data_IF_610853823591
#
_entry.id   IF_610853823591
#
_cell.length_a   1.000
_cell.length_b   1.000
_cell.length_c   1.000
_cell.angle_alpha   90.00
_cell.angle_beta   90.00
_cell.angle_gamma   90.00
#
_symmetry.space_group_name_H-M   'P 1'
#
loop_
_entity.id
_entity.type
_entity.pdbx_description
1 polymer ?
#
# COMPACT_ATOMS: atom_id res chain seq x y z
N UNK A 1 32.17 -30.22 40.56
CA UNK A 1 32.86 -28.77 40.47
C UNK A 1 31.67 -28.55 38.88
N UNK A 2 31.03 -27.16 39.45
CA UNK A 2 29.82 -26.47 38.31
C UNK A 2 30.36 -25.42 37.53
N UNK A 3 29.99 -25.35 36.65
CA UNK A 3 30.03 -23.71 35.79
C UNK A 3 29.22 -24.24 34.60
N UNK A 4 28.07 -24.09 34.40
CA UNK A 4 26.99 -22.84 34.30
C UNK A 4 26.95 -22.28 33.30
N UNK A 5 25.66 -22.35 32.82
CA UNK A 5 25.20 -21.49 31.57
C UNK A 5 25.19 -19.88 31.58
N UNK A 6 25.46 -18.93 30.91
CA UNK A 6 24.89 -17.68 30.64
C UNK A 6 25.22 -17.60 29.08
N UNK A 7 23.95 -16.08 28.73
CA UNK A 7 23.20 -15.90 27.70
C UNK A 7 24.10 -14.57 26.79
N UNK A 8 24.62 -15.10 25.38
CA UNK A 8 25.54 -13.80 24.76
C UNK A 8 24.04 -12.64 24.86
N UNK A 9 24.80 -11.36 25.41
CA UNK A 9 23.68 -10.23 25.40
C UNK A 9 25.05 -9.03 25.78
N UNK A 10 24.36 -7.53 24.96
CA UNK A 10 24.76 -6.67 24.62
C UNK A 10 25.86 -6.39 23.26
N UNK A 11 25.32 -6.14 22.37
CA UNK A 11 25.91 -4.80 21.45
C UNK A 11 24.81 -4.48 20.39
N UNK A 12 23.98 -3.39 21.36
CA UNK A 12 23.64 -2.59 20.56
C UNK A 12 23.47 -1.24 21.46
N UNK A 13 24.37 -0.70 21.53
CA UNK A 13 25.12 0.18 22.57
C UNK A 13 26.22 0.84 21.56
N UNK A 14 25.60 2.03 20.34
CA UNK A 14 25.72 3.60 21.14
C UNK A 14 24.74 4.44 19.96
N UNK A 15 24.24 3.46 19.39
CA UNK A 15 23.06 4.82 17.98
C UNK A 15 21.94 5.12 18.50
N UNK A 16 21.35 4.32 19.55
CA UNK A 16 19.76 4.40 20.15
C UNK A 16 20.14 5.62 21.23
N UNK A 17 21.49 6.10 21.77
CA UNK A 17 22.00 6.76 22.79
C UNK A 17 21.51 8.16 22.32
N UNK A 18 21.82 8.52 20.78
CA UNK A 18 22.34 9.73 20.13
C UNK A 18 20.88 9.94 19.86
N UNK A 19 19.74 9.32 19.57
CA UNK A 19 18.22 9.49 19.41
C UNK A 19 17.49 10.04 20.48
N UNK A 20 18.05 9.55 21.51
CA UNK A 20 17.45 10.10 23.26
C UNK A 20 17.79 11.33 23.56
N UNK A 21 19.46 11.82 23.70
CA UNK A 21 19.45 13.41 23.67
C UNK A 21 19.11 14.49 23.04
N UNK A 22 18.81 14.39 21.57
CA UNK A 22 17.43 14.96 21.14
C UNK A 22 16.47 15.21 21.36
N UNK A 23 15.77 14.25 21.30
CA UNK A 23 14.41 14.32 22.11
C UNK A 23 13.90 14.88 23.36
N UNK A 24 15.11 15.39 24.43
CA UNK A 24 14.91 15.53 25.78
C UNK A 24 14.44 17.01 25.50
N UNK A 25 14.67 17.93 24.39
CA UNK A 25 14.56 18.96 24.37
C UNK A 25 13.32 19.58 23.95
N UNK A 26 12.17 18.53 23.82
CA UNK A 26 10.74 18.72 23.39
C UNK A 26 9.67 18.09 24.68
N UNK A 27 9.85 17.41 25.48
CA UNK A 27 9.12 17.01 26.05
C UNK A 27 9.66 17.06 27.68
N UNK A 28 8.67 18.36 28.56
CA UNK A 28 8.89 18.07 30.05
C UNK A 28 8.66 17.95 30.88
N UNK A 29 7.78 16.31 30.42
CA UNK A 29 7.09 16.03 31.34
C UNK A 29 6.79 14.03 30.99
N UNK A 30 7.90 13.61 32.19
CA UNK A 30 8.46 11.81 31.94
C UNK A 30 7.07 11.18 31.69
N UNK A 31 6.23 11.73 32.24
CA UNK A 31 4.82 11.08 31.81
C UNK A 31 4.24 10.65 30.55
N UNK A 32 4.84 11.58 29.53
CA UNK A 32 3.92 11.37 28.19
C UNK A 32 5.06 10.36 27.35
N UNK A 33 6.47 10.38 27.63
CA UNK A 33 7.32 9.81 26.94
C UNK A 33 6.63 7.98 27.26
N UNK A 34 6.46 7.76 28.54
CA UNK A 34 6.27 6.36 28.86
C UNK A 34 4.20 6.00 27.72
N UNK A 35 3.74 7.30 27.87
CA UNK A 35 2.44 6.73 27.20
C UNK A 35 3.06 6.35 25.70
N UNK A 36 3.53 7.18 25.05
CA UNK A 36 3.81 7.48 23.92
C UNK A 36 4.38 5.92 23.65
N UNK A 37 5.61 5.76 24.24
CA UNK A 37 6.13 4.61 23.77
C UNK A 37 5.23 2.57 24.31
N UNK A 38 3.95 3.05 25.15
CA UNK A 38 3.08 2.17 24.84
C UNK A 38 1.90 2.19 24.06
N UNK A 39 1.61 3.54 23.26
CA UNK A 39 0.93 3.72 22.56
C UNK A 39 1.58 2.74 21.11
N UNK A 40 2.78 2.82 21.07
CA UNK A 40 3.44 1.95 20.21
C UNK A 40 3.73 0.77 20.13
N UNK A 41 3.76 0.11 21.46
CA UNK A 41 3.59 -1.10 21.19
C UNK A 41 2.34 -2.03 21.60
N UNK A 42 1.07 -1.30 21.89
CA UNK A 42 -0.24 -1.93 22.01
C UNK A 42 -0.75 -1.79 20.52
N UNK A 43 0.24 -1.03 19.21
CA UNK A 43 -1.08 -0.95 17.97
C UNK A 43 -2.36 -0.26 18.65
N UNK A 44 -2.72 0.42 18.90
CA UNK A 44 -3.77 0.99 19.28
C UNK A 44 -3.78 2.40 19.24
N UNK A 45 -4.01 2.85 18.15
CA UNK A 45 -3.73 4.31 17.54
C UNK A 45 -4.97 5.04 17.20
N UNK A 46 -5.95 5.37 18.41
CA UNK A 46 -7.26 5.97 18.04
C UNK A 46 -6.96 7.15 17.04
N UNK A 47 -7.52 7.19 15.95
CA UNK A 47 -7.13 9.34 15.71
C UNK A 47 -7.84 10.19 16.29
N UNK A 48 -7.80 10.41 17.17
CA UNK A 48 -8.53 11.88 17.56
C UNK A 48 -8.10 13.06 16.75
N UNK A 49 -9.03 13.45 15.87
CA UNK A 49 -8.68 14.93 15.27
C UNK A 49 -8.45 16.22 16.15
N UNK A 50 -7.13 16.46 15.90
CA UNK A 50 -6.83 17.61 17.00
C UNK A 50 -7.09 19.09 16.21
N UNK A 51 -7.61 19.96 16.90
CA UNK A 51 -8.24 20.97 16.47
C UNK A 51 -7.37 22.19 15.62
N UNK A 52 -5.88 21.63 16.20
CA UNK A 52 -4.65 22.78 15.67
C UNK A 52 -4.26 22.76 14.37
N UNK A 53 -5.10 22.68 13.18
CA UNK A 53 -5.13 21.89 11.99
C UNK A 53 -5.01 22.98 11.19
N UNK A 54 -3.59 24.10 11.67
CA UNK A 54 -3.00 24.77 10.86
C UNK A 54 -1.60 25.03 10.54
N UNK A 55 -1.10 23.91 11.39
CA UNK A 55 0.61 23.71 10.80
C UNK A 55 0.82 22.05 10.10
N UNK A 56 1.49 22.55 8.73
CA UNK A 56 2.24 21.14 8.28
C UNK A 56 3.32 20.31 9.33
N UNK A 57 2.59 19.32 9.30
CA UNK A 57 3.53 17.98 10.66
C UNK A 57 3.46 17.51 9.86
N UNK A 58 5.35 17.11 9.84
CA UNK A 58 5.19 15.77 8.41
C UNK A 58 5.24 14.30 9.64
N UNK A 59 4.09 13.66 8.99
CA UNK A 59 3.83 12.55 9.49
C UNK A 59 4.99 11.48 8.96
N UNK A 60 5.47 10.93 9.59
CA UNK A 60 6.59 9.49 9.47
C UNK A 60 5.55 8.24 9.05
N UNK A 61 4.38 8.09 8.20
CA UNK A 61 4.16 6.63 7.85
C UNK A 61 4.88 5.53 6.89
N UNK A 62 5.37 4.25 7.26
CA UNK A 62 5.87 3.38 6.66
C UNK A 62 4.88 2.92 5.70
N UNK A 63 4.85 3.68 4.28
CA UNK A 63 3.49 3.27 3.31
C UNK A 63 3.60 1.70 2.91
N UNK A 64 2.84 1.04 3.74
CA UNK A 64 2.73 -0.52 3.56
C UNK A 64 2.01 -0.98 2.06
N UNK A 65 2.87 -1.51 1.30
CA UNK A 65 2.31 -1.29 -0.13
C UNK A 65 1.31 -3.31 -0.38
N UNK A 66 2.08 -3.59 1.09
CA UNK A 66 1.90 -5.40 0.72
C UNK A 66 0.65 -5.88 1.57
N UNK A 67 -0.59 -6.99 1.20
CA UNK A 67 -1.48 -7.11 1.63
C UNK A 67 -2.55 -6.80 0.59
N UNK A 68 -3.84 -6.67 1.31
CA UNK A 68 -5.28 -7.13 0.22
C UNK A 68 -6.05 -5.42 0.30
N UNK A 69 -6.24 -5.28 -1.27
CA UNK A 69 -7.00 -3.64 -1.76
C UNK A 69 -8.36 -4.28 -2.64
N UNK A 70 -9.44 -3.39 -2.74
CA UNK A 70 -10.12 -2.89 -3.29
C UNK A 70 -10.11 -2.36 -4.63
N UNK A 71 -9.82 -3.22 -5.89
CA UNK A 71 -9.37 -2.57 -7.01
C UNK A 71 -10.64 -2.16 -7.77
N UNK A 72 -10.80 -1.10 -8.12
CA UNK A 72 -11.58 -0.45 -9.38
C UNK A 72 -11.10 0.11 -10.38
N UNK A 73 -11.08 -0.18 -11.69
CA UNK A 73 -11.15 0.40 -13.28
C UNK A 73 -12.07 1.23 -13.66
N UNK A 74 -12.06 2.67 -14.29
CA UNK A 74 -12.69 2.80 -15.59
C UNK A 74 -12.27 3.28 -16.65
N UNK A 75 -13.29 3.59 -17.44
CA UNK A 75 -12.59 3.74 -18.77
C UNK A 75 -12.86 5.27 -18.79
N UNK A 76 -11.27 5.73 -19.33
CA UNK A 76 -11.09 7.22 -19.74
C UNK A 76 -12.02 7.88 -20.97
N UNK A 77 -13.51 8.39 -20.44
CA UNK A 77 -13.87 8.87 -20.91
C UNK A 77 -14.53 9.83 -20.96
N UNK A 78 -14.80 11.30 -21.75
CA UNK A 78 -14.65 12.81 -21.24
C UNK A 78 -16.36 13.14 -21.10
N UNK A 79 -17.03 12.31 -21.45
CA UNK A 79 -18.48 12.48 -21.54
C UNK A 79 -19.11 12.75 -20.21
N UNK A 80 -19.28 13.98 -19.63
CA UNK A 80 -19.71 14.01 -18.15
C UNK A 80 -21.70 13.61 -17.96
N UNK A 81 -22.12 13.30 -19.28
CA UNK A 81 -23.41 12.72 -19.17
C UNK A 81 -23.34 11.36 -18.94
N UNK A 82 -22.20 10.55 -19.13
CA UNK A 82 -22.04 8.81 -18.92
C UNK A 82 -21.95 8.43 -17.06
N UNK A 83 -23.28 7.89 -16.87
CA UNK A 83 -22.65 7.04 -15.36
C UNK A 83 -21.43 6.72 -14.93
N UNK A 84 -21.71 6.10 -13.79
CA UNK A 84 -19.86 5.94 -12.99
C UNK A 84 -20.04 4.05 -14.05
N UNK A 85 -21.07 3.28 -14.11
CA UNK A 85 -21.80 2.33 -13.93
C UNK A 85 -21.40 2.01 -15.72
N UNK A 86 -21.72 3.18 -16.70
CA UNK A 86 -21.27 3.30 -18.16
C UNK A 86 -19.62 3.39 -18.10
N UNK A 87 -18.77 3.76 -17.40
CA UNK A 87 -17.56 3.92 -17.17
C UNK A 87 -16.73 2.74 -16.39
N UNK A 88 -17.37 1.49 -15.62
CA UNK A 88 -16.35 0.82 -15.59
C UNK A 88 -15.51 -0.91 -16.49
N UNK A 89 -14.48 -0.47 -16.03
CA UNK A 89 -14.32 -1.50 -16.89
C UNK A 89 -13.98 -3.15 -15.63
N UNK A 90 -13.32 -3.00 -14.73
CA UNK A 90 -13.05 -3.77 -13.39
C UNK A 90 -13.61 -3.62 -12.27
N UNK A 91 -13.50 -4.63 -11.51
CA UNK A 91 -13.86 -4.46 -10.00
C UNK A 91 -12.60 -6.06 -9.73
N UNK A 92 -12.07 -6.08 -8.08
CA UNK A 92 -11.70 -7.33 -8.50
C UNK A 92 -10.55 -6.92 -6.92
N UNK A 93 -10.30 -7.74 -6.28
CA UNK A 93 -9.26 -7.93 -4.89
C UNK A 93 -7.73 -8.11 -5.69
N UNK A 94 -6.99 -6.98 -5.46
CA UNK A 94 -5.40 -6.64 -6.03
C UNK A 94 -4.89 -7.25 -4.36
N UNK A 95 -4.22 -8.33 -4.38
CA UNK A 95 -3.04 -8.80 -3.78
C UNK A 95 -2.08 -8.97 -3.64
N UNK A 96 -1.00 -7.38 -3.58
CA UNK A 96 0.52 -7.26 -3.25
C UNK A 96 1.06 -8.60 -2.35
N UNK A 97 1.78 -9.75 -2.75
CA UNK A 97 2.35 -10.38 -1.36
C UNK A 97 3.89 -9.96 -0.93
N UNK A 98 4.01 -10.09 -0.17
CA UNK A 98 5.80 -9.39 0.42
C UNK A 98 6.44 -10.69 -0.21
N UNK A 99 7.22 -10.48 -1.24
CA UNK A 99 8.27 -11.17 -1.83
C UNK A 99 9.74 -11.53 -1.54
N UNK A 100 9.84 -11.20 0.03
CA UNK A 100 10.90 -11.27 0.98
C UNK A 100 11.97 -10.15 -0.05
N UNK A 101 12.17 -10.29 -1.58
CA UNK A 101 12.74 -9.13 -2.15
C UNK A 101 12.36 -7.82 -1.97
N UNK A 102 12.99 -6.98 -1.77
CA UNK A 102 12.66 -5.40 -1.90
C UNK A 102 13.03 -5.06 -3.18
N UNK A 103 11.96 -4.00 -3.33
CA UNK A 103 11.53 -3.68 -4.54
C UNK A 103 10.51 -4.46 -6.08
N UNK A 104 10.27 -5.89 -5.58
CA UNK A 104 9.91 -6.57 -6.95
C UNK A 104 8.05 -6.45 -6.07
N UNK A 105 7.50 -6.93 -6.66
CA UNK A 105 5.90 -6.92 -6.69
C UNK A 105 5.78 -8.31 -7.71
N UNK A 106 5.04 -9.31 -6.39
CA UNK A 106 4.48 -10.35 -6.79
C UNK A 106 2.95 -10.39 -6.31
N UNK A 107 1.62 -10.42 -6.91
CA UNK A 107 0.46 -10.85 -6.28
C UNK A 107 -0.29 -11.22 -7.11
N UNK A 108 -1.73 -11.02 -6.69
CA UNK A 108 -2.63 -11.78 -7.54
C UNK A 108 -3.59 -10.54 -7.84
N UNK A 109 -4.42 -10.69 -8.69
CA UNK A 109 -6.04 -9.88 -9.47
C UNK A 109 -7.25 -10.57 -9.57
N UNK A 110 -7.84 -10.89 -8.17
CA UNK A 110 -8.86 -11.72 -7.93
C UNK A 110 -10.27 -11.04 -8.29
N UNK A 111 -10.53 -11.70 -9.52
CA UNK A 111 -12.05 -11.50 -9.89
C UNK A 111 -13.03 -11.92 -9.48
N UNK A 112 -14.31 -12.11 -9.20
CA UNK A 112 -15.89 -12.76 -9.20
C UNK A 112 -15.83 -13.84 -8.45
N UNK A 113 -16.09 -13.07 -6.97
CA UNK A 113 -15.52 -14.56 -5.91
C UNK A 113 -14.09 -16.27 -6.17
N UNK A 114 -13.46 -15.08 -6.60
CA UNK A 114 -12.43 -16.47 -6.85
C UNK A 114 -12.34 -16.71 -8.21
N UNK A 115 -13.11 -16.86 -9.15
CA UNK A 115 -13.93 -17.56 -10.35
C UNK A 115 -12.27 -16.86 -11.23
N UNK A 116 -12.12 -15.93 -11.56
CA UNK A 116 -11.08 -15.62 -12.61
C UNK A 116 -10.02 -14.62 -11.96
N UNK A 117 -7.84 -15.46 -11.88
CA UNK A 117 -6.56 -14.99 -11.47
C UNK A 117 -5.99 -14.50 -11.91
N UNK A 118 -5.81 -12.95 -12.25
CA UNK A 118 -4.34 -12.67 -13.00
C UNK A 118 -3.11 -12.61 -11.89
N UNK A 119 -2.01 -13.45 -12.45
CA UNK A 119 -0.94 -13.50 -11.55
C UNK A 119 -0.23 -11.90 -12.13
N UNK A 120 0.39 -11.59 -10.97
CA UNK A 120 0.85 -9.99 -11.18
C UNK A 120 2.62 -10.16 -10.67
N UNK A 121 3.31 -9.50 -11.53
CA UNK A 121 4.57 -9.65 -11.67
C UNK A 121 5.21 -8.52 -12.18
N UNK A 122 5.98 -7.53 -11.12
CA UNK A 122 6.62 -6.30 -11.54
C UNK A 122 7.87 -5.71 -10.44
N UNK A 123 7.74 -4.81 -10.59
CA UNK A 123 8.27 -4.00 -9.77
C UNK A 123 7.88 -2.78 -8.63
N UNK A 124 8.47 -2.49 -7.51
CA UNK A 124 8.11 -1.59 -6.29
C UNK A 124 9.30 -0.33 -6.61
N UNK A 125 9.43 1.25 -6.98
CA UNK A 125 10.26 1.58 -6.63
C UNK A 125 9.48 2.69 -5.51
N UNK A 126 10.40 2.16 -4.38
CA UNK A 126 10.55 2.93 -3.34
C UNK A 126 10.93 5.12 -3.54
N UNK A 127 10.45 5.84 -3.11
CA UNK A 127 10.50 7.10 -3.29
C UNK A 127 9.15 8.06 -2.42
N UNK A 128 8.81 9.24 -3.14
CA UNK A 128 7.96 9.67 -2.95
C UNK A 128 7.11 10.35 -4.19
N UNK A 129 5.98 10.09 -4.52
CA UNK A 129 5.37 8.50 -4.25
C UNK A 129 6.01 7.21 -4.41
N UNK A 130 5.37 6.20 -3.93
CA UNK A 130 5.48 4.90 -4.33
C UNK A 130 4.91 4.79 -5.61
N UNK A 131 6.19 3.72 -6.71
CA UNK A 131 5.37 3.74 -7.93
C UNK A 131 5.38 2.11 -7.83
N UNK A 132 4.62 1.62 -8.65
CA UNK A 132 4.35 0.22 -8.94
C UNK A 132 4.15 0.11 -10.48
N UNK A 133 5.22 -0.98 -10.91
CA UNK A 133 5.18 -0.87 -12.69
C UNK A 133 4.93 -2.33 -12.88
N UNK A 134 3.69 -3.13 -12.99
CA UNK A 134 3.87 -4.43 -13.15
C UNK A 134 2.68 -4.70 -14.41
N UNK A 135 2.94 -6.48 -14.69
CA UNK A 135 2.37 -6.80 -15.86
C UNK A 135 0.97 -7.91 -14.62
N UNK A 136 -0.14 -7.78 -15.82
CA UNK A 136 -1.14 -9.04 -14.81
C UNK A 136 -1.21 -10.03 -16.25
N UNK A 137 -0.86 -11.27 -15.99
CA UNK A 137 -0.97 -12.93 -16.94
C UNK A 137 -2.55 -13.51 -16.28
N UNK A 138 -3.71 -13.39 -17.20
CA UNK A 138 -4.40 -14.36 -16.71
C UNK A 138 -4.17 -15.92 -16.39
N UNK A 139 -4.44 -16.30 -15.63
CA UNK A 139 -4.04 -17.64 -15.15
C UNK A 139 -5.30 -18.77 -14.84
N UNK A 140 -6.46 -18.42 -14.81
CA UNK A 140 -7.34 -19.50 -15.10
C UNK A 140 -8.27 -19.63 -16.22
N UNK A 141 -8.93 -20.58 -16.60
CA UNK A 141 -9.39 -21.04 -17.67
C UNK A 141 -10.25 -19.83 -18.68
N UNK A 142 -10.83 -19.02 -18.01
CA UNK A 142 -11.48 -17.66 -19.03
C UNK A 142 -11.00 -16.75 -19.22
N UNK A 143 -9.93 -16.49 -18.63
CA UNK A 143 -9.28 -15.36 -18.63
C UNK A 143 -7.42 -15.54 -19.40
N UNK A 144 -7.23 -17.00 -19.69
CA UNK A 144 -5.95 -17.79 -19.71
C UNK A 144 -5.25 -16.53 -20.72
N UNK A 145 -4.21 -16.12 -20.74
CA UNK A 145 -3.10 -15.35 -21.79
C UNK A 145 -3.56 -13.72 -21.84
N UNK A 146 -4.71 -13.17 -20.97
CA UNK A 146 -4.80 -11.92 -21.24
C UNK A 146 -3.85 -11.18 -20.21
N UNK A 147 -3.39 -10.41 -21.22
CA UNK A 147 -2.18 -9.53 -20.80
C UNK A 147 -2.64 -8.06 -20.79
N UNK A 148 -1.65 -7.72 -19.92
CA UNK A 148 -2.33 -6.13 -18.78
C UNK A 148 -1.19 -5.68 -18.29
N UNK A 149 -0.79 -4.34 -18.89
CA UNK A 149 0.20 -4.02 -18.00
C UNK A 149 -0.47 -2.70 -17.37
N UNK A 150 0.18 -2.28 -16.02
CA UNK A 150 -0.04 -1.32 -14.72
C UNK A 150 0.93 -0.35 -14.57
N UNK A 151 0.91 0.83 -14.59
CA UNK A 151 1.35 1.76 -13.67
C UNK A 151 0.65 1.94 -12.66
N UNK A 152 1.23 2.34 -11.26
CA UNK A 152 0.29 2.47 -10.18
C UNK A 152 1.15 3.61 -9.26
N UNK A 153 0.46 4.33 -8.43
CA UNK A 153 1.05 5.53 -7.75
C UNK A 153 0.87 5.44 -6.05
N UNK A 154 1.49 5.20 -4.81
CA UNK A 154 0.73 5.16 -3.97
C UNK A 154 0.27 6.83 -3.22
N UNK A 155 -0.60 7.03 -3.24
CA UNK A 155 -1.10 7.93 -2.87
C UNK A 155 -0.67 8.75 -1.37
N UNK A 156 -0.03 9.54 -1.26
CA UNK A 156 0.93 10.44 -0.02
C UNK A 156 -0.48 10.76 0.71
N UNK A 157 -0.10 10.58 1.63
CA UNK A 157 -1.04 10.50 3.51
C UNK A 157 -0.71 12.76 3.18
N UNK A 158 -1.93 13.03 3.73
CA UNK A 158 -2.08 14.53 3.86
C UNK A 158 -1.81 14.74 5.50
N UNK A 159 -1.13 15.44 5.60
CA UNK A 159 -0.53 15.54 6.92
C UNK A 159 -1.80 16.06 7.74
N UNK A 160 -3.27 16.17 7.34
CA UNK A 160 -4.50 17.20 8.32
C UNK A 160 -5.49 15.68 7.44
N UNK A 161 -4.83 14.82 6.93
CA UNK A 161 -5.83 13.76 6.39
C UNK A 161 -6.34 13.28 7.70
N UNK A 162 -8.22 12.96 7.32
CA UNK A 162 -8.62 12.03 9.04
C UNK A 162 -9.16 11.19 8.29
N UNK A 163 -9.37 9.81 8.77
CA UNK A 163 -9.25 8.37 8.37
C UNK A 163 -8.34 7.95 7.04
N UNK A 164 -7.73 8.49 6.49
CA UNK A 164 -7.08 8.63 5.20
C UNK A 164 -6.60 6.94 4.98
N UNK A 165 -7.48 6.56 4.35
CA UNK A 165 -7.10 4.99 4.19
C UNK A 165 -6.10 5.20 3.07
N UNK A 166 -4.94 4.45 2.49
CA UNK A 166 -4.10 3.93 1.99
C UNK A 166 -4.35 3.46 0.53
N UNK A 167 -4.21 4.22 -0.58
CA UNK A 167 -4.92 3.88 -1.76
C UNK A 167 -3.99 4.22 -2.86
N UNK A 168 -3.87 3.25 -3.80
CA UNK A 168 -2.76 3.34 -5.45
C UNK A 168 -4.08 3.97 -6.11
N UNK A 169 -3.54 4.90 -6.91
CA UNK A 169 -4.19 5.37 -8.28
C UNK A 169 -3.10 4.75 -10.09
N UNK A 170 -3.52 4.75 -10.66
CA UNK A 170 -2.66 4.60 -11.50
C UNK A 170 -3.37 4.67 -13.29
N UNK A 171 -2.56 3.81 -14.19
CA UNK A 171 -3.61 2.96 -15.28
C UNK A 171 -3.38 1.87 -15.28
N UNK A 172 -4.08 0.99 -15.99
CA UNK A 172 -3.80 0.45 -16.96
C UNK A 172 -4.51 0.26 -18.59
N UNK A 173 -3.18 -0.62 -19.25
CA UNK A 173 -3.14 -1.09 -20.76
C UNK A 173 -3.58 -2.57 -21.34
N UNK A 174 -4.13 -2.77 -21.88
CA UNK A 174 -4.97 -3.87 -22.30
C UNK A 174 -3.59 -4.37 -23.20
N UNK A 175 -2.22 -5.14 -22.90
CA UNK A 175 -1.33 -5.98 -23.91
C UNK A 175 -1.51 -6.11 -25.18
N UNK A 176 -2.20 -7.22 -24.88
CA UNK A 176 -2.93 -8.10 -26.15
C UNK A 176 -4.20 -7.91 -26.19
N UNK A 177 -4.63 -8.23 -27.34
CA UNK A 177 -6.12 -8.52 -27.73
C UNK A 177 -7.12 -9.70 -27.18
N UNK A 178 -7.89 -9.20 -27.09
CA UNK A 178 -8.94 -11.09 -26.28
C UNK A 178 -10.27 -11.11 -27.02
N UNK A 179 -10.84 -11.95 -27.15
CA UNK A 179 -12.30 -11.55 -27.61
C UNK A 179 -12.72 -11.01 -28.75
N UNK A 180 -13.40 -9.82 -28.24
CA UNK A 180 -13.90 -8.71 -29.49
C UNK A 180 -12.69 -7.27 -28.63
N UNK A 181 -11.88 -7.68 -27.90
CA UNK A 181 -11.32 -6.41 -27.43
C UNK A 181 -9.57 -6.29 -28.14
N UNK A 182 -10.09 -4.95 -28.65
CA UNK A 182 -8.60 -4.53 -28.98
C UNK A 182 -7.72 -4.45 -28.15
N UNK A 183 -6.22 -4.43 -28.16
CA UNK A 183 -4.94 -4.05 -27.75
C UNK A 183 -5.10 -2.63 -27.92
N UNK A 184 -4.65 -2.19 -26.43
CA UNK A 184 -4.07 -0.63 -26.73
C UNK A 184 -5.39 0.23 -25.82
N UNK A 185 -6.26 -0.41 -25.52
CA UNK A 185 -7.19 0.21 -24.63
C UNK A 185 -6.97 0.46 -23.07
N UNK A 186 -7.35 1.97 -22.36
CA UNK A 186 -6.25 2.27 -21.31
C UNK A 186 -7.71 2.47 -20.54
N UNK A 187 -7.34 2.00 -19.18
CA UNK A 187 -8.47 2.72 -18.19
C UNK A 187 -7.61 3.26 -17.23
N UNK A 188 -8.40 4.04 -16.31
CA UNK A 188 -7.78 4.20 -15.11
C UNK A 188 -8.14 3.74 -13.66
N UNK A 189 -7.02 3.27 -12.91
CA UNK A 189 -7.56 2.39 -11.48
C UNK A 189 -7.26 3.21 -10.44
N UNK A 190 -7.90 2.86 -9.14
CA UNK A 190 -8.05 3.19 -7.80
C UNK A 190 -8.12 1.52 -7.30
N UNK A 191 -7.32 1.75 -6.15
CA UNK A 191 -7.20 0.09 -5.56
C UNK A 191 -7.49 0.84 -3.99
N UNK A 192 -8.27 0.35 -3.23
CA UNK A 192 -8.34 1.32 -1.50
C UNK A 192 -7.01 0.07 -0.50
N UNK A 193 -6.52 0.52 0.12
CA UNK A 193 -6.74 -0.66 1.48
C UNK A 193 -7.46 -1.44 2.26
N UNK A 194 -7.58 -2.31 2.02
CA UNK A 194 -8.50 -3.05 3.23
C UNK A 194 -7.97 -3.49 4.72
N UNK A 195 -9.10 -3.27 5.51
CA UNK A 195 -8.18 -4.59 6.40
C UNK A 195 -7.54 -5.52 6.91
N UNK A 196 -6.53 -5.66 7.33
CA UNK A 196 -5.85 -7.00 7.55
C UNK A 196 -7.63 -7.46 8.37
N UNK A 197 -7.45 -8.96 7.95
CA UNK A 197 -8.89 -9.67 8.51
C UNK A 197 -7.78 -10.68 9.47
#
# INVERSE_FOLDING_TARGET
>A
MLLGDKPVSIFLSFYSLLLLKNIDAQFSDSGSMAQFIQSILSGNTIYKANEDRKKFVPVKVSPDVYGNWTYRSFMNHPDETLSFNDLYFALATLEITDSRNIGILQGRLIFSDNADIMSLQGSIHYGYPFTLRFQGIGSTPNIKNFTYDYIGFLVPQWPNGIDQRPSIVGSVIRTLPHGDHPAGEVASFIAVKRNYE
#
